data_IF_801861454080
#
_entry.id   IF_801861454080
#
_cell.length_a   1.000
_cell.length_b   1.000
_cell.length_c   1.000
_cell.angle_alpha   90.00
_cell.angle_beta   90.00
_cell.angle_gamma   90.00
#
_symmetry.space_group_name_H-M   'P 1'
#
loop_
_entity.id
_entity.type
_entity.pdbx_description
1 polymer ?
#
# COMPACT_ATOMS: atom_id res chain seq x y z
N UNK A 1 7.45 5.72 21.77
CA UNK A 1 6.87 5.74 20.30
C UNK A 1 6.18 4.60 19.95
N UNK A 2 5.08 4.79 19.64
CA UNK A 2 3.90 3.74 18.98
C UNK A 2 4.31 3.93 17.65
N UNK A 3 4.03 2.33 16.65
CA UNK A 3 4.75 2.23 15.13
C UNK A 3 3.34 1.67 15.05
N UNK A 4 2.71 2.42 13.35
CA UNK A 4 1.94 1.82 12.86
C UNK A 4 1.63 1.26 11.80
N UNK A 5 1.39 0.46 11.11
CA UNK A 5 1.32 -0.48 10.23
C UNK A 5 -0.19 0.46 9.06
N UNK A 6 0.26 0.70 8.23
CA UNK A 6 -0.68 1.51 7.03
C UNK A 6 -0.40 0.16 5.51
N UNK A 7 -1.62 -0.08 4.81
CA UNK A 7 -2.08 -0.67 4.46
C UNK A 7 -2.37 -0.14 2.88
N UNK A 8 -1.71 -0.43 1.65
CA UNK A 8 -2.02 0.34 0.79
C UNK A 8 -2.42 -0.38 -0.44
N UNK A 9 -2.87 -0.19 -1.18
CA UNK A 9 -2.87 -0.72 -2.66
C UNK A 9 -2.58 -0.04 -3.59
N UNK A 10 -1.86 -0.57 -5.24
CA UNK A 10 -1.78 0.67 -5.58
C UNK A 10 -2.02 -0.61 -7.56
N UNK A 11 -2.11 0.50 -8.59
CA UNK A 11 -2.46 -0.26 -9.58
C UNK A 11 -1.31 -1.68 -10.37
N UNK A 12 -0.63 -1.25 -10.04
CA UNK A 12 0.64 -2.18 -10.63
C UNK A 12 1.87 -2.68 -9.57
N UNK A 13 2.65 -2.93 -9.65
CA UNK A 13 3.75 -3.45 -8.73
C UNK A 13 5.03 -2.68 -9.21
N UNK A 14 4.86 -1.85 -10.28
CA UNK A 14 6.05 -0.97 -10.43
C UNK A 14 5.73 0.34 -9.82
N UNK A 15 4.07 0.59 -9.76
CA UNK A 15 3.32 1.96 -9.16
C UNK A 15 3.91 1.73 -7.17
N UNK A 16 3.37 0.38 -6.94
CA UNK A 16 3.62 0.21 -5.50
C UNK A 16 5.41 -0.07 -4.96
N UNK A 17 5.75 -0.21 -6.13
CA UNK A 17 7.67 -0.49 -5.48
C UNK A 17 7.76 1.85 -5.66
N UNK A 18 7.57 2.27 -6.56
CA UNK A 18 8.22 4.00 -6.76
C UNK A 18 7.51 4.60 -5.64
N UNK A 19 6.60 4.10 -5.11
CA UNK A 19 5.79 4.34 -3.94
C UNK A 19 6.15 4.55 -2.60
N UNK A 20 6.38 3.08 -2.34
CA UNK A 20 6.77 2.30 -1.18
C UNK A 20 8.17 2.70 -1.30
N UNK A 21 9.45 2.85 -2.33
CA UNK A 21 10.54 3.17 -2.17
C UNK A 21 10.52 4.95 -1.62
N UNK A 22 9.76 5.71 -1.94
CA UNK A 22 9.89 7.18 -2.44
C UNK A 22 9.62 7.35 -0.52
N UNK A 23 8.75 6.73 -0.16
CA UNK A 23 8.58 6.83 1.46
C UNK A 23 9.34 6.46 2.53
N UNK A 24 10.24 5.56 2.16
CA UNK A 24 10.97 4.77 2.89
C UNK A 24 12.46 5.79 2.51
N UNK A 25 12.82 6.18 1.34
CA UNK A 25 13.91 7.09 1.43
C UNK A 25 13.60 8.57 1.73
N UNK A 26 12.23 8.77 2.04
CA UNK A 26 12.13 10.03 2.71
C UNK A 26 12.00 10.17 3.84
N UNK A 27 12.31 9.29 4.38
CA UNK A 27 12.08 8.65 6.13
C UNK A 27 10.72 8.63 6.74
N UNK A 28 9.47 8.81 5.23
CA UNK A 28 8.29 8.82 6.08
C UNK A 28 7.67 7.21 6.67
N UNK A 29 8.49 6.32 6.27
CA UNK A 29 8.43 4.64 6.82
C UNK A 29 9.73 4.25 7.02
N UNK A 30 9.93 3.22 8.05
CA UNK A 30 10.47 2.80 8.47
C UNK A 30 11.20 1.80 7.75
N UNK A 31 9.99 1.22 6.75
CA UNK A 31 10.07 0.18 5.80
C UNK A 31 8.67 -0.30 5.34
N UNK A 32 9.07 -0.80 4.11
CA UNK A 32 7.71 -1.30 3.37
C UNK A 32 7.89 -2.51 3.06
N UNK A 33 7.13 -3.33 2.74
CA UNK A 33 6.64 -5.17 2.12
C UNK A 33 5.99 -4.88 1.49
N UNK A 34 6.55 -5.11 0.11
CA UNK A 34 5.18 -5.46 -1.05
C UNK A 34 5.05 -6.92 -1.63
N UNK A 35 3.91 -6.67 -1.28
CA UNK A 35 3.46 -8.06 -1.45
C UNK A 35 2.99 -8.77 -3.18
N UNK A 36 2.99 -9.62 -3.23
CA UNK A 36 2.95 -10.29 -4.38
C UNK A 36 1.16 -9.49 -4.85
N UNK A 37 1.38 -9.63 -6.79
CA UNK A 37 -0.29 -9.19 -6.99
C UNK A 37 -1.60 -9.75 -6.60
N UNK A 38 -2.58 -9.59 -5.75
CA UNK A 38 -3.42 -9.34 -5.52
C UNK A 38 -4.65 -9.49 -6.29
N UNK A 39 -6.10 -10.47 -6.52
CA UNK A 39 -7.05 -10.00 -6.90
C UNK A 39 -8.42 -8.96 -5.96
N UNK A 40 -8.78 -8.06 -6.50
CA UNK A 40 -9.69 -7.71 -5.42
C UNK A 40 -11.18 -7.62 -6.20
N UNK A 41 -11.94 -8.01 -5.34
CA UNK A 41 -13.73 -8.47 -5.97
C UNK A 41 -14.26 -7.17 -5.06
N UNK A 42 -15.28 -6.30 -5.84
CA UNK A 42 -15.81 -5.43 -5.20
C UNK A 42 -17.31 -5.38 -6.26
N UNK A 43 -18.10 -4.53 -5.23
CA UNK A 43 -19.38 -3.84 -6.22
C UNK A 43 -18.67 -2.41 -6.51
N UNK A 44 -19.45 -1.73 -7.52
CA UNK A 44 -19.45 -0.62 -7.98
C UNK A 44 -20.16 -0.53 -9.21
N UNK A 45 -21.16 0.41 -9.11
CA UNK A 45 -22.41 0.46 -9.93
C UNK A 45 -23.14 -0.60 -10.19
N UNK A 46 -23.17 -0.94 -9.27
CA UNK A 46 -24.09 -2.47 -9.10
C UNK A 46 -23.73 -3.49 -10.08
N UNK A 47 -22.53 -3.13 -10.26
CA UNK A 47 -21.54 -4.54 -10.59
C UNK A 47 -20.51 -5.07 -9.67
N UNK A 48 -20.18 -6.81 -10.66
CA UNK A 48 -19.33 -7.09 -9.85
C UNK A 48 -17.96 -7.11 -10.11
N UNK A 49 -17.07 -6.71 -10.08
CA UNK A 49 -15.50 -6.27 -10.49
C UNK A 49 -14.78 -6.82 -9.72
N UNK A 50 -13.55 -7.59 -10.67
CA UNK A 50 -12.36 -8.06 -10.32
C UNK A 50 -11.35 -7.36 -11.43
N UNK A 51 -10.32 -7.05 -10.25
CA UNK A 51 -8.90 -6.17 -10.57
C UNK A 51 -8.22 -6.52 -10.13
N UNK A 52 -6.94 -6.83 -10.81
CA UNK A 52 -5.45 -7.18 -10.08
C UNK A 52 -4.70 -5.63 -9.60
N UNK A 53 -4.06 -5.87 -8.55
CA UNK A 53 -3.72 -4.79 -7.44
C UNK A 53 -2.61 -5.51 -7.03
N UNK A 54 -1.99 -4.31 -6.23
CA UNK A 54 -0.24 -4.46 -5.48
C UNK A 54 -0.39 -4.19 -4.39
N UNK A 55 -0.44 -4.92 -3.27
CA UNK A 55 -0.77 -4.06 -2.09
C UNK A 55 0.74 -4.12 -1.40
N UNK A 56 0.96 -3.20 -0.05
CA UNK A 56 2.39 -2.94 0.33
C UNK A 56 1.57 -2.58 2.09
N UNK A 57 2.42 -2.88 2.80
CA UNK A 57 2.41 -2.50 4.38
C UNK A 57 3.62 -1.79 4.81
N UNK A 58 3.43 -0.58 5.11
CA UNK A 58 4.40 0.45 5.68
C UNK A 58 4.06 0.52 7.11
N UNK A 59 5.58 0.48 7.88
CA UNK A 59 5.53 0.79 9.46
C UNK A 59 6.09 2.02 9.05
N UNK A 60 5.20 2.89 9.87
CA UNK A 60 5.99 4.36 10.03
C UNK A 60 5.44 4.53 11.31
N UNK A 61 5.79 5.84 11.71
CA UNK A 61 5.29 6.45 13.48
C UNK A 61 4.10 6.88 13.27
N UNK A 62 3.29 6.82 14.65
CA UNK A 62 1.81 7.32 14.64
C UNK A 62 1.26 8.34 14.24
N UNK A 63 2.24 9.44 14.68
CA UNK A 63 2.22 10.59 14.14
C UNK A 63 2.32 11.01 12.77
N UNK A 64 2.86 10.70 12.06
CA UNK A 64 3.09 10.19 10.80
C UNK A 64 1.72 10.10 10.06
N UNK A 65 0.87 9.77 10.45
CA UNK A 65 -0.14 8.85 9.74
C UNK A 65 -1.34 10.28 10.12
N UNK A 66 -2.39 10.54 9.36
CA UNK A 66 -3.46 11.41 9.75
C UNK A 66 -4.55 10.66 9.11
#
# INVERSE_FOLDING_TARGET
MSATLVYVTASSKDEALKIARTLVEERLAACANVFQPITSIYWWEGKLHEEGETSFILKTRADLVD
#
